data_IF_048981725346
#
_entry.id   IF_048981725346
#
_cell.length_a   1.000
_cell.length_b   1.000
_cell.length_c   1.000
_cell.angle_alpha   90.00
_cell.angle_beta   90.00
_cell.angle_gamma   90.00
#
_symmetry.space_group_name_H-M   'P 1'
#
loop_
_entity.id
_entity.type
_entity.pdbx_description
1 polymer ?
#
# COMPACT_ATOMS: atom_id res chain seq x y z
N UNK A 1 4.56 -8.67 -10.39
CA UNK A 1 5.43 -7.90 -9.06
C UNK A 1 3.93 -7.54 -8.57
N UNK A 2 3.78 -7.79 -7.24
CA UNK A 2 2.48 -6.49 -6.84
C UNK A 2 3.60 -5.61 -5.55
N UNK A 3 2.74 -4.45 -5.55
CA UNK A 3 3.64 -2.86 -4.91
C UNK A 3 3.20 -3.25 -3.04
N UNK A 4 3.54 -2.55 -2.42
CA UNK A 4 2.85 -1.95 -0.79
C UNK A 4 1.34 -1.85 -1.44
N UNK A 5 0.77 -2.80 -0.73
CA UNK A 5 -0.62 -2.89 -1.27
C UNK A 5 -1.27 -1.81 0.17
N UNK A 6 -2.58 -0.53 0.15
CA UNK A 6 -3.06 -0.07 0.97
C UNK A 6 -4.22 0.02 1.00
N UNK A 7 -4.74 -0.27 2.23
CA UNK A 7 -6.62 -0.31 2.60
C UNK A 7 -6.45 0.44 4.22
N UNK A 8 -7.87 0.97 4.37
CA UNK A 8 -8.23 1.24 5.79
C UNK A 8 -8.14 0.32 6.59
N UNK A 9 -8.12 -0.87 6.20
CA UNK A 9 -8.91 -2.34 7.19
C UNK A 9 -7.54 -2.70 7.46
N UNK A 10 -6.32 -2.17 7.31
CA UNK A 10 -5.36 -2.86 8.01
C UNK A 10 -3.88 -2.85 7.54
N UNK A 11 -3.25 -3.43 8.15
CA UNK A 11 -2.08 -3.50 6.79
C UNK A 11 -0.83 -2.49 7.08
N UNK A 12 -0.07 -2.41 6.78
CA UNK A 12 1.21 -1.30 6.53
C UNK A 12 0.42 0.11 7.25
N UNK A 13 -0.55 0.28 6.52
CA UNK A 13 -0.54 1.68 6.94
C UNK A 13 -1.20 2.30 8.49
N UNK A 14 -2.08 1.20 8.92
CA UNK A 14 -2.33 1.12 10.19
C UNK A 14 -1.29 0.96 11.44
N UNK A 15 -0.06 0.29 10.93
CA UNK A 15 1.05 0.16 11.90
C UNK A 15 1.89 1.30 11.61
N UNK A 16 1.95 2.30 10.64
CA UNK A 16 2.39 3.71 10.91
C UNK A 16 1.42 4.24 11.45
N UNK A 17 0.52 4.33 11.84
CA UNK A 17 -0.64 5.35 12.38
C UNK A 17 -0.22 5.69 13.94
N UNK A 18 0.22 4.98 14.13
CA UNK A 18 0.64 5.18 15.87
C UNK A 18 1.95 5.99 15.79
N UNK A 19 3.30 5.94 15.38
CA UNK A 19 4.11 6.24 15.54
C UNK A 19 3.77 7.95 14.62
N UNK A 20 3.08 7.68 13.70
CA UNK A 20 2.54 9.33 13.01
C UNK A 20 1.79 10.33 14.07
N UNK A 21 0.76 9.37 14.71
CA UNK A 21 0.15 10.67 15.93
C UNK A 21 1.20 10.89 17.08
N UNK A 22 2.39 10.43 17.37
CA UNK A 22 3.01 10.28 18.56
C UNK A 22 3.51 11.55 18.07
N UNK A 23 3.66 11.52 16.97
CA UNK A 23 5.09 12.80 16.16
C UNK A 23 5.99 12.35 15.82
N UNK A 24 6.74 10.61 15.53
CA UNK A 24 7.35 10.36 15.28
C UNK A 24 7.31 10.14 13.72
N UNK A 25 6.33 10.73 12.83
CA UNK A 25 6.62 10.28 11.78
C UNK A 25 7.11 10.85 10.45
N UNK A 26 8.51 11.32 10.66
CA UNK A 26 9.15 11.84 10.37
C UNK A 26 9.71 11.20 9.00
N UNK A 27 10.88 12.04 8.08
CA UNK A 27 11.29 11.65 7.06
C UNK A 27 12.09 10.20 7.31
N UNK A 28 11.75 8.78 6.38
CA UNK A 28 12.35 7.67 6.57
C UNK A 28 13.84 8.35 5.80
N UNK A 29 14.84 7.07 6.49
CA UNK A 29 16.19 7.26 5.47
C UNK A 29 16.44 8.86 4.60
N UNK A 30 16.39 8.76 2.94
CA UNK A 30 16.82 9.61 2.68
C UNK A 30 15.60 10.65 2.20
N UNK A 31 14.47 10.37 2.37
CA UNK A 31 13.25 10.69 1.58
C UNK A 31 12.97 10.92 -0.05
N UNK A 32 14.03 9.99 -0.52
CA UNK A 32 14.47 10.09 -1.69
C UNK A 32 13.77 9.04 -2.44
N UNK A 33 12.99 7.83 -1.38
CA UNK A 33 12.81 6.48 -1.61
C UNK A 33 11.47 6.39 -2.54
N UNK A 34 11.54 5.61 -3.60
CA UNK A 34 10.15 5.74 -4.56
C UNK A 34 9.53 4.29 -3.94
N UNK A 35 8.17 4.26 -3.66
CA UNK A 35 7.71 3.23 -3.13
C UNK A 35 6.36 3.08 -4.39
N UNK A 36 6.59 1.92 -4.97
CA UNK A 36 5.45 1.45 -6.08
C UNK A 36 4.58 0.65 -5.03
N UNK A 37 2.92 1.51 -4.81
CA UNK A 37 1.61 1.08 -3.53
C UNK A 37 0.59 1.47 -4.91
N UNK A 38 -0.61 0.30 -4.71
CA UNK A 38 -1.56 -0.02 -5.06
C UNK A 38 -2.92 -0.06 -3.91
N UNK A 39 -3.98 0.13 -4.09
CA UNK A 39 -4.66 0.12 -3.45
C UNK A 39 -5.65 -1.75 -3.48
N UNK A 40 -6.08 -1.69 -2.26
CA UNK A 40 -6.70 -2.89 -2.11
C UNK A 40 -7.98 -3.47 -3.12
N UNK A 41 -8.67 -2.66 -3.25
CA UNK A 41 -9.57 -3.14 -4.48
C UNK A 41 -9.39 -3.19 -5.92
N UNK A 42 -8.43 -1.81 -6.55
CA UNK A 42 -7.71 -2.07 -7.22
C UNK A 42 -7.06 -2.99 -7.58
N UNK A 43 -6.18 -3.56 -6.32
CA UNK A 43 -5.42 -4.74 -6.83
C UNK A 43 -6.38 -6.32 -7.01
N UNK A 44 -7.39 -6.40 -6.66
CA UNK A 44 -8.39 -7.32 -6.19
C UNK A 44 -8.56 -7.67 -7.97
N UNK A 45 -9.20 -5.74 -8.35
CA UNK A 45 -9.63 -5.81 -9.82
C UNK A 45 -9.00 -6.31 -10.82
N UNK A 46 -7.85 -6.36 -10.71
CA UNK A 46 -6.42 -6.31 -11.81
C UNK A 46 -6.30 -7.94 -11.31
N UNK A 47 -6.69 -8.15 -10.48
CA UNK A 47 -5.96 -9.84 -10.19
C UNK A 47 -7.17 -10.28 -10.80
N UNK A 48 -8.49 -10.21 -10.66
CA UNK A 48 -9.73 -10.80 -11.12
C UNK A 48 -9.82 -10.62 -12.75
N UNK A 49 -9.24 -9.42 -12.84
CA UNK A 49 -9.30 -9.36 -14.59
C UNK A 49 -8.17 -10.30 -15.38
N UNK A 50 -7.04 -10.40 -14.25
CA UNK A 50 -6.01 -11.09 -14.65
C UNK A 50 -5.93 -12.46 -14.91
N UNK A 51 -7.13 -13.30 -14.06
CA UNK A 51 -7.34 -14.30 -13.84
C UNK A 51 -8.84 -14.98 -14.79
N UNK A 52 -9.16 -14.41 -14.93
CA UNK A 52 -10.63 -14.45 -15.84
C UNK A 52 -11.63 -13.45 -16.79
N UNK A 53 -10.22 -12.99 -16.96
CA UNK A 53 -10.47 -12.31 -18.68
C UNK A 53 -10.01 -13.55 -19.98
N UNK A 54 -10.86 -14.00 -20.60
CA UNK A 54 -10.34 -15.08 -21.79
C UNK A 54 -10.63 -14.02 -22.91
N UNK A 55 -10.41 -12.88 -23.01
CA UNK A 55 -10.35 -11.96 -24.53
C UNK A 55 -8.93 -12.38 -25.01
#
# INVERSE_FOLDING_TARGET
RIGVVLTPEGGALQRMLLPFKLGLGGRIGSGRQWVSWIGLEDLIQVLRVALFDER
#
